data_IF_245043486108
#
_entry.id   IF_245043486108
#
_cell.length_a   1.000
_cell.length_b   1.000
_cell.length_c   1.000
_cell.angle_alpha   90.00
_cell.angle_beta   90.00
_cell.angle_gamma   90.00
#
_symmetry.space_group_name_H-M   'P 1'
#
loop_
_entity.id
_entity.type
_entity.pdbx_description
1 polymer ?
#
# COMPACT_ATOMS: atom_id res chain seq x y z
N UNK A 1 16.65 -4.97 -9.06
CA UNK A 1 15.78 -5.20 -7.60
C UNK A 1 15.52 -4.18 -6.53
N UNK A 2 14.40 -4.07 -6.65
CA UNK A 2 13.87 -2.39 -5.64
C UNK A 2 14.20 -2.70 -4.17
N UNK A 3 14.96 -1.53 -3.50
CA UNK A 3 15.23 -2.02 -1.65
C UNK A 3 14.16 -0.96 -1.68
N UNK A 4 13.68 0.17 -2.00
CA UNK A 4 12.04 1.21 -1.62
C UNK A 4 11.54 1.76 -2.66
N UNK A 5 10.45 2.20 -2.45
CA UNK A 5 9.64 3.11 -3.81
C UNK A 5 8.63 4.13 -3.10
N UNK A 6 8.58 4.68 -3.55
CA UNK A 6 7.07 5.52 -3.06
C UNK A 6 6.27 6.52 -3.80
N UNK A 7 5.55 7.42 -3.44
CA UNK A 7 4.71 8.31 -3.71
C UNK A 7 4.75 9.37 -3.02
N UNK A 8 4.16 10.74 -4.23
CA UNK A 8 3.73 12.02 -3.73
C UNK A 8 2.20 11.81 -2.87
N UNK A 9 2.12 12.52 -1.98
CA UNK A 9 0.24 12.58 -1.74
C UNK A 9 -0.36 14.05 -1.57
N UNK A 10 -1.32 14.08 -1.74
CA UNK A 10 -1.91 15.37 -1.43
C UNK A 10 -2.41 15.62 -0.31
N UNK A 11 -2.50 15.03 0.23
CA UNK A 11 -3.83 15.22 1.75
C UNK A 11 -2.76 14.56 2.25
N UNK A 12 -1.81 14.62 3.37
CA UNK A 12 -1.17 13.88 4.33
C UNK A 12 -2.09 13.06 5.72
N UNK A 13 -2.90 13.64 5.96
CA UNK A 13 -3.62 12.88 6.89
C UNK A 13 -4.39 11.85 6.66
N UNK A 14 -4.79 12.07 5.16
CA UNK A 14 -5.56 11.47 4.25
C UNK A 14 -4.85 9.98 3.98
N UNK A 15 -3.98 9.78 3.44
CA UNK A 15 -2.80 9.52 3.01
C UNK A 15 -2.37 8.68 3.89
N UNK A 16 -2.01 9.19 5.16
CA UNK A 16 -1.27 8.08 6.27
C UNK A 16 -2.58 7.16 6.70
N UNK A 17 -3.70 7.84 6.79
CA UNK A 17 -4.99 6.92 7.75
C UNK A 17 -4.70 5.95 6.74
N UNK A 18 -4.94 5.88 5.01
CA UNK A 18 -4.76 4.87 4.59
C UNK A 18 -4.32 3.90 4.51
N UNK A 19 -2.72 4.35 4.50
CA UNK A 19 -1.15 3.39 4.55
C UNK A 19 -0.95 2.80 5.81
N UNK A 20 -1.35 2.97 6.80
CA UNK A 20 -1.68 2.60 8.40
C UNK A 20 -2.65 1.99 8.55
N UNK A 21 -3.69 1.65 7.92
CA UNK A 21 -4.81 0.48 7.63
C UNK A 21 -4.47 -0.27 6.78
N UNK A 22 -4.23 -0.31 5.57
CA UNK A 22 -3.49 -1.39 4.70
C UNK A 22 -1.91 -1.94 5.45
N UNK A 23 -1.12 -1.15 5.60
CA UNK A 23 0.28 -2.38 6.29
C UNK A 23 0.19 -2.62 7.41
N UNK A 24 -0.83 -2.16 8.45
CA UNK A 24 -2.14 -2.42 9.22
C UNK A 24 -2.45 -4.33 9.10
N UNK A 25 -3.02 -4.90 8.18
CA UNK A 25 -3.49 -5.96 7.31
C UNK A 25 -2.37 -6.56 6.92
N UNK A 26 -1.56 -6.19 6.62
CA UNK A 26 -0.74 -6.76 5.80
C UNK A 26 0.63 -6.88 6.86
N UNK A 27 0.57 -6.77 8.65
CA UNK A 27 1.78 -7.16 9.80
C UNK A 27 2.66 -6.32 9.39
N UNK A 28 2.74 -4.66 8.78
CA UNK A 28 3.54 -3.89 8.42
C UNK A 28 3.38 -2.38 9.59
N UNK A 29 4.11 -2.04 9.14
CA UNK A 29 3.41 -0.05 10.30
C UNK A 29 4.55 1.02 9.32
N UNK A 30 3.99 1.94 9.75
CA UNK A 30 4.81 3.34 9.67
C UNK A 30 6.03 2.69 10.44
N UNK A 31 7.46 2.00 10.06
CA UNK A 31 8.40 2.14 10.63
C UNK A 31 9.27 3.60 11.35
N UNK A 32 9.21 4.67 10.06
CA UNK A 32 10.09 6.01 10.49
C UNK A 32 9.44 7.07 9.57
N UNK A 33 9.31 7.92 10.21
CA UNK A 33 9.03 9.43 9.82
C UNK A 33 10.49 10.68 9.92
N UNK A 34 10.47 10.89 9.36
CA UNK A 34 11.41 11.76 8.67
C UNK A 34 11.56 13.15 9.59
N UNK A 35 12.21 14.02 10.52
CA UNK A 35 12.13 15.32 11.13
C UNK A 35 11.86 15.80 9.69
N UNK A 36 10.73 17.07 10.04
CA UNK A 36 10.75 18.08 8.69
C UNK A 36 11.24 18.79 8.97
N UNK A 37 12.78 19.28 10.01
CA UNK A 37 13.80 19.83 9.68
C UNK A 37 14.59 19.66 8.48
N UNK A 38 14.72 18.34 8.23
CA UNK A 38 15.43 17.61 7.22
C UNK A 38 15.03 17.30 5.71
N UNK A 39 13.53 17.65 5.57
CA UNK A 39 12.89 17.74 4.28
C UNK A 39 12.60 19.11 4.11
N UNK A 40 13.18 20.33 4.93
CA UNK A 40 12.36 21.42 4.70
C UNK A 40 10.59 21.81 4.70
N UNK A 41 10.42 20.90 5.87
CA UNK A 41 8.77 21.32 6.21
C UNK A 41 7.88 20.24 5.63
N UNK A 42 8.47 19.29 4.82
CA UNK A 42 7.23 18.31 4.17
C UNK A 42 7.08 16.74 5.37
N UNK A 43 6.28 16.43 4.93
CA UNK A 43 5.67 15.18 5.80
C UNK A 43 6.29 14.02 4.99
N UNK A 44 7.35 13.12 5.62
CA UNK A 44 7.81 12.25 4.47
C UNK A 44 8.08 10.77 5.39
N UNK A 45 7.41 9.68 5.36
CA UNK A 45 7.50 8.70 5.92
C UNK A 45 7.46 7.13 5.23
N UNK A 46 8.12 6.05 5.83
CA UNK A 46 8.62 4.96 5.37
C UNK A 46 7.79 3.87 6.11
N UNK A 47 7.43 3.27 5.55
CA UNK A 47 6.39 1.26 5.87
C UNK A 47 7.21 0.48 5.65
N UNK A 48 6.83 -0.24 6.62
CA UNK A 48 7.01 -1.70 5.66
C UNK A 48 6.99 -2.78 7.14
N UNK A 49 7.31 -3.83 7.26
CA UNK A 49 7.42 -5.17 8.32
C UNK A 49 8.52 -4.73 9.07
N UNK A 50 10.00 -4.74 8.24
CA UNK A 50 11.18 -4.90 9.32
C UNK A 50 11.80 -3.48 8.81
N UNK A 51 12.01 -3.33 7.68
CA UNK A 51 12.73 -1.81 6.99
C UNK A 51 11.47 -1.51 6.21
N UNK A 52 11.70 -0.16 5.76
CA UNK A 52 10.86 1.29 5.30
C UNK A 52 11.02 0.85 4.05
N UNK A 53 10.11 0.04 3.24
CA UNK A 53 9.99 -0.16 1.46
C UNK A 53 9.28 0.59 0.63
N UNK A 54 8.39 1.38 1.22
CA UNK A 54 6.88 1.95 0.97
C UNK A 54 7.30 3.32 1.74
N UNK A 55 7.45 4.44 0.98
CA UNK A 55 7.13 5.88 1.13
C UNK A 55 6.50 6.91 0.68
N UNK A 56 5.78 7.76 1.17
CA UNK A 56 5.19 8.82 1.01
C UNK A 56 5.40 9.85 1.45
N UNK A 57 5.33 11.16 0.77
CA UNK A 57 5.39 12.56 0.98
C UNK A 57 4.72 13.69 0.26
N UNK A 58 4.28 14.35 1.25
CA UNK A 58 3.35 15.25 1.01
C UNK A 58 4.03 16.52 -0.15
N UNK A 59 5.46 16.78 -0.84
CA UNK A 59 6.15 17.24 -1.41
C UNK A 59 6.36 16.62 -2.97
N UNK A 60 6.25 17.14 -3.80
CA UNK A 60 6.15 16.69 -5.20
C UNK A 60 4.54 16.69 -6.05
N UNK A 61 4.70 16.06 -7.12
CA UNK A 61 3.16 15.71 -7.70
C UNK A 61 2.58 14.50 -7.35
N UNK A 62 1.44 14.45 -6.99
CA UNK A 62 0.65 13.35 -6.36
C UNK A 62 0.26 12.91 -7.43
N UNK A 63 -0.20 11.36 -7.22
CA UNK A 63 -1.40 10.71 -8.92
C UNK A 63 -2.48 11.66 -8.89
N UNK A 64 -3.26 10.68 -10.02
CA UNK A 64 -2.91 9.44 -9.96
C UNK A 64 -2.01 8.84 -11.31
N UNK A 65 -2.25 7.50 -11.02
CA UNK A 65 -1.74 6.79 -12.24
C UNK A 65 -0.27 5.96 -11.93
N UNK A 66 0.06 5.87 -11.34
CA UNK A 66 0.99 5.14 -10.60
C UNK A 66 0.07 3.69 -9.86
N UNK A 67 1.03 2.52 -9.76
CA UNK A 67 1.18 1.45 -9.50
C UNK A 67 1.82 0.57 -8.59
N UNK A 68 1.58 0.07 -7.36
CA UNK A 68 2.67 -1.07 -6.44
C UNK A 68 1.68 -1.86 -6.27
N UNK A 69 2.42 -2.68 -6.01
CA UNK A 69 1.83 -4.12 -5.21
C UNK A 69 2.78 -4.36 -4.05
N UNK A 70 1.87 -4.76 -3.00
CA UNK A 70 2.89 -5.08 -1.80
C UNK A 70 2.51 -6.21 -1.77
N UNK A 71 3.69 -7.39 -1.16
CA UNK A 71 3.60 -8.46 -0.90
C UNK A 71 3.03 -8.70 0.21
N UNK A 72 1.68 -10.36 0.21
CA UNK A 72 1.09 -10.79 1.30
C UNK A 72 1.66 -12.13 1.67
N UNK A 73 1.52 -12.40 3.18
CA UNK A 73 1.94 -13.74 3.05
C UNK A 73 1.15 -14.85 3.06
N UNK A 74 -0.15 -14.66 3.00
CA UNK A 74 -1.13 -15.42 2.35
C UNK A 74 -2.90 -14.98 2.01
N UNK A 75 -3.30 -15.78 1.76
CA UNK A 75 -4.64 -15.32 1.18
C UNK A 75 -5.65 -14.15 2.13
N UNK A 76 -5.39 -14.68 3.13
CA UNK A 76 -6.37 -13.70 4.46
C UNK A 76 -5.62 -12.43 4.27
N UNK A 77 -4.43 -12.27 4.66
CA UNK A 77 -3.87 -10.92 4.50
C UNK A 77 -4.50 -10.09 2.85
N UNK A 78 -4.68 -10.85 1.91
CA UNK A 78 -5.14 -9.45 0.70
C UNK A 78 -6.27 -9.56 1.00
N UNK A 79 -7.26 -10.30 1.79
CA UNK A 79 -8.60 -9.74 2.10
C UNK A 79 -8.54 -9.12 3.09
N UNK A 80 -7.93 -9.02 4.55
CA UNK A 80 -7.89 -8.08 5.19
C UNK A 80 -7.19 -6.66 4.76
N UNK A 81 -6.60 -6.71 4.01
CA UNK A 81 -5.95 -5.60 2.90
C UNK A 81 -7.23 -4.56 2.56
N UNK A 82 -7.98 -5.45 1.70
CA UNK A 82 -8.90 -4.66 0.84
C UNK A 82 -9.97 -4.09 2.04
N UNK A 83 -10.32 -5.20 2.56
CA UNK A 83 -11.34 -4.43 3.78
C UNK A 83 -10.49 -3.06 4.63
N UNK A 84 -9.71 -3.27 5.12
CA UNK A 84 -9.24 -2.21 6.03
C UNK A 84 -8.80 -1.42 4.60
N UNK A 85 -7.95 -0.69 3.91
CA UNK A 85 -8.18 -0.32 2.67
C UNK A 85 -9.51 0.64 2.04
N UNK A 86 -10.63 0.02 1.97
CA UNK A 86 -11.78 0.50 1.87
C UNK A 86 -12.46 1.48 2.84
N UNK A 87 -12.08 0.49 4.09
CA UNK A 87 -12.50 1.16 5.29
C UNK A 87 -12.03 2.66 5.78
N UNK A 88 -10.49 2.89 5.29
CA UNK A 88 -10.04 3.96 5.17
C UNK A 88 -9.86 5.05 4.44
N UNK A 89 -10.61 4.72 3.48
CA UNK A 89 -10.96 6.09 2.20
C UNK A 89 -10.55 5.61 1.12
N UNK A 90 -10.40 4.25 0.62
CA UNK A 90 -9.75 3.87 -0.38
C UNK A 90 -11.03 3.47 -1.45
N UNK A 91 -10.91 3.11 -2.56
CA UNK A 91 -12.19 2.73 -3.62
C UNK A 91 -11.76 1.61 -4.09
N UNK A 92 -13.01 0.65 -4.48
CA UNK A 92 -12.39 -0.23 -5.61
C UNK A 92 -12.01 -0.32 -6.43
N UNK A 93 -11.05 -1.39 -6.69
CA UNK A 93 -10.34 -1.35 -7.93
C UNK A 93 -10.18 -2.91 -8.30
N UNK A 94 -10.89 -3.53 -7.60
CA UNK A 94 -10.51 -4.90 -8.19
C UNK A 94 -10.76 -5.98 -6.42
N UNK A 95 -12.29 -6.63 -6.55
CA UNK A 95 -12.12 -7.13 -4.95
C UNK A 95 -10.99 -8.63 -4.85
N UNK A 96 -10.91 -9.09 -3.90
CA UNK A 96 -9.91 -10.01 -3.27
C UNK A 96 -10.86 -11.31 -4.15
N UNK A 97 -9.34 -11.73 -4.93
CA UNK A 97 -10.10 -12.87 -5.62
C UNK A 97 -8.61 -13.56 -6.64
N UNK A 98 -8.67 -14.66 -7.25
CA UNK A 98 -7.89 -15.30 -7.87
C UNK A 98 -7.40 -14.86 -9.29
N UNK A 99 -6.91 -14.76 -9.97
CA UNK A 99 -6.53 -13.79 -11.03
C UNK A 99 -5.50 -15.18 -11.99
N UNK A 100 -6.52 -16.09 -12.63
CA UNK A 100 -5.57 -17.40 -13.07
C UNK A 100 -4.92 -16.46 -14.23
N UNK A 101 -5.35 -15.51 -14.99
CA UNK A 101 -5.11 -15.04 -16.35
C UNK A 101 -3.35 -14.51 -15.86
N UNK A 102 -3.12 -13.95 -14.59
CA UNK A 102 -1.58 -13.67 -14.55
C UNK A 102 -1.21 -14.74 -14.10
N UNK A 103 -1.53 -16.04 -13.52
CA UNK A 103 -0.79 -17.05 -12.98
C UNK A 103 -1.73 -18.06 -11.67
N UNK A 104 -1.13 -19.46 -12.00
CA UNK A 104 -2.13 -20.39 -11.11
C UNK A 104 -2.36 -19.86 -9.97
N UNK A 105 -1.60 -19.35 -9.17
CA UNK A 105 -1.66 -18.94 -7.55
C UNK A 105 -1.77 -17.63 -7.26
N UNK A 106 -2.25 -16.66 -8.20
CA UNK A 106 -1.84 -15.12 -8.35
C UNK A 106 -3.45 -14.89 -7.26
N UNK A 107 -3.74 -14.22 -6.01
CA UNK A 107 -4.53 -14.55 -6.04
C UNK A 107 -4.75 -12.51 -5.30
N UNK A 108 -5.21 -11.63 -5.60
CA UNK A 108 -5.12 -10.24 -5.41
C UNK A 108 -6.26 -9.75 -5.26
N UNK A 109 -5.87 -8.00 -4.87
CA UNK A 109 -7.00 -7.49 -4.21
C UNK A 109 -6.15 -6.15 -4.78
N UNK A 110 -7.09 -5.29 -5.50
CA UNK A 110 -6.99 -3.67 -5.59
C UNK A 110 -7.58 -2.76 -5.47
N UNK A 111 -6.98 -1.61 -4.77
CA UNK A 111 -7.75 -0.29 -4.33
C UNK A 111 -7.06 0.81 -5.07
N UNK A 112 -8.12 1.81 -5.04
CA UNK A 112 -7.11 3.09 -5.17
C UNK A 112 -7.23 3.87 -4.10
N UNK A 113 -5.92 4.50 -3.92
CA UNK A 113 -5.80 5.36 -2.94
C UNK A 113 -6.02 6.47 -2.92
N UNK A 114 -6.26 7.41 -2.02
CA UNK A 114 -6.46 8.84 -1.87
C UNK A 114 -6.40 10.03 -2.88
N UNK A 115 -4.78 9.71 -3.39
CA UNK A 115 -4.57 10.16 -4.73
C UNK A 115 -4.78 9.35 -6.43
N UNK A 116 -5.64 8.42 -6.25
CA UNK A 116 -6.11 7.49 -7.47
C UNK A 116 -5.25 6.44 -7.90
N UNK A 117 -4.19 6.14 -7.32
CA UNK A 117 -2.96 5.19 -7.66
C UNK A 117 -4.00 4.06 -7.23
N UNK A 118 -3.47 3.01 -8.18
CA UNK A 118 -3.70 1.27 -8.03
C UNK A 118 -2.63 0.99 -7.11
N UNK A 119 -2.86 0.59 -5.78
CA UNK A 119 -2.30 -0.03 -4.87
C UNK A 119 -3.13 -1.68 -4.88
N UNK A 120 -2.31 -2.37 -4.74
CA UNK A 120 -2.90 -3.81 -4.56
C UNK A 120 -1.68 -4.71 -3.38
N UNK A 121 -2.52 -5.34 -3.17
CA UNK A 121 -1.78 -6.57 -2.40
C UNK A 121 -2.36 -7.63 -3.11
N UNK A 122 -1.02 -8.79 -3.16
CA UNK A 122 -0.98 -9.76 -4.02
C UNK A 122 -0.32 -11.11 -3.15
N UNK A 123 -0.67 -12.48 -3.10
CA UNK A 123 -0.12 -13.41 -2.51
C UNK A 123 -0.13 -14.85 -3.66
N UNK A 124 0.98 -15.04 -4.13
CA UNK A 124 1.39 -15.88 -4.70
C UNK A 124 1.62 -17.34 -4.48
N UNK A 125 1.15 -18.06 -2.91
CA UNK A 125 1.17 -19.33 -2.63
C UNK A 125 -0.15 -19.37 -3.10
N UNK A 126 -0.54 -21.00 -3.28
CA UNK A 126 -2.13 -21.89 -3.34
C UNK A 126 -2.30 -21.66 -1.96
N UNK A 127 -3.67 -21.75 -2.29
CA UNK A 127 -4.95 -21.86 -1.03
C UNK A 127 -4.59 -22.64 -0.16
N UNK A 128 -5.11 -22.34 1.26
CA UNK A 128 -4.04 -22.35 2.33
C UNK A 128 -3.11 -22.88 2.60
N UNK A 129 -1.92 -22.38 2.13
CA UNK A 129 -0.65 -21.84 2.10
C UNK A 129 0.21 -20.92 2.73
#
# INVERSE_FOLDING_TARGET
MIDHTGCSVSNWEKSKAFYDAAFAALGGRMLYQVPTEFTGGANVAGYGREKPDWWISDRGEPGPGRHIAFAARNRAEVDAFYDAAIAAGGRDNGKPGPRPQYHENYYGAFVFDPDGNNVEAVCHRPEGA
#
